data_IF_109757857672
#
_entry.id   IF_109757857672
#
_cell.length_a   1.000
_cell.length_b   1.000
_cell.length_c   1.000
_cell.angle_alpha   90.00
_cell.angle_beta   90.00
_cell.angle_gamma   90.00
#
_symmetry.space_group_name_H-M   'P 1'
#
loop_
_entity.id
_entity.type
_entity.pdbx_description
1 polymer ?
#
# COMPACT_ATOMS: atom_id res chain seq x y z
N UNK A 1 5.24 -14.38 6.33
CA UNK A 1 6.25 -14.90 5.79
C UNK A 1 7.82 -13.95 5.90
N UNK A 2 8.48 -14.64 5.29
CA UNK A 2 10.28 -13.98 5.68
C UNK A 2 9.88 -13.00 4.14
N UNK A 3 10.55 -11.85 4.69
CA UNK A 3 10.76 -10.83 4.04
C UNK A 3 11.33 -11.33 2.59
N UNK A 4 12.07 -12.00 2.07
CA UNK A 4 12.73 -12.36 1.12
C UNK A 4 11.92 -13.28 -0.09
N UNK A 5 10.80 -14.37 0.87
CA UNK A 5 9.92 -14.95 0.15
C UNK A 5 8.90 -13.73 -0.25
N UNK A 6 8.84 -12.71 0.88
CA UNK A 6 7.62 -11.91 0.13
C UNK A 6 8.09 -11.16 -0.87
N UNK A 7 9.46 -10.84 -1.19
CA UNK A 7 9.47 -9.98 -2.09
C UNK A 7 9.72 -10.37 -3.45
N UNK A 8 9.93 -11.90 -3.16
CA UNK A 8 10.16 -12.91 -4.54
C UNK A 8 8.78 -12.82 -5.01
N UNK A 9 7.63 -13.25 -4.14
CA UNK A 9 6.14 -13.09 -4.64
C UNK A 9 5.76 -11.92 -5.27
N UNK A 10 6.29 -10.54 -4.85
CA UNK A 10 6.13 -9.37 -5.56
C UNK A 10 6.47 -9.37 -6.65
N UNK A 11 7.59 -9.58 -6.98
CA UNK A 11 7.93 -9.57 -8.34
C UNK A 11 7.51 -10.19 -9.16
N UNK A 12 7.05 -11.71 -8.78
CA UNK A 12 6.58 -12.46 -9.55
C UNK A 12 5.02 -11.50 -9.85
N UNK A 13 4.19 -11.11 -9.05
CA UNK A 13 3.04 -10.48 -9.76
C UNK A 13 3.33 -8.88 -10.18
N UNK A 14 4.46 -8.15 -10.23
CA UNK A 14 4.83 -7.15 -11.26
C UNK A 14 4.90 -7.39 -12.62
N UNK A 15 5.59 -8.84 -12.61
CA UNK A 15 6.17 -9.45 -13.71
C UNK A 15 4.43 -9.52 -14.70
N UNK A 16 3.64 -10.68 -14.04
CA UNK A 16 2.16 -10.96 -14.50
C UNK A 16 1.25 -9.69 -14.72
N UNK A 17 1.50 -8.64 -13.81
CA UNK A 17 0.97 -7.54 -14.29
C UNK A 17 1.17 -6.80 -15.95
N UNK A 18 2.70 -6.34 -15.50
CA UNK A 18 3.34 -5.77 -17.32
C UNK A 18 3.03 -6.86 -18.15
N UNK A 19 3.09 -8.17 -18.37
CA UNK A 19 2.85 -8.68 -19.32
C UNK A 19 1.32 -8.84 -19.54
N UNK A 20 0.59 -8.93 -18.32
CA UNK A 20 -1.03 -9.37 -18.55
C UNK A 20 -2.21 -8.21 -18.51
N UNK A 21 -1.28 -6.59 -18.09
CA UNK A 21 -2.21 -5.72 -18.16
C UNK A 21 -3.28 -5.84 -16.89
N UNK A 22 -3.20 -6.89 -15.77
CA UNK A 22 -4.12 -6.81 -14.68
C UNK A 22 -3.85 -5.77 -13.50
N UNK A 23 -4.67 -6.19 -13.23
CA UNK A 23 -4.75 -4.77 -11.47
C UNK A 23 -4.96 -5.69 -10.34
N UNK A 24 -4.33 -5.15 -9.32
CA UNK A 24 -4.43 -6.07 -7.73
C UNK A 24 -4.85 -5.04 -7.16
N UNK A 25 -5.73 -5.49 -6.38
CA UNK A 25 -6.18 -4.78 -4.40
C UNK A 25 -5.58 -5.87 -3.94
N UNK A 26 -4.89 -4.94 -2.71
CA UNK A 26 -4.29 -5.71 -1.98
C UNK A 26 -4.26 -4.73 -0.31
N UNK A 27 -4.42 -5.84 0.40
CA UNK A 27 -5.26 -5.48 2.07
C UNK A 27 -4.48 -5.39 2.66
N UNK A 28 -3.39 -4.98 3.48
CA UNK A 28 -2.15 -4.94 4.20
C UNK A 28 -2.16 -4.10 5.52
N UNK A 29 -1.42 -3.95 6.31
CA UNK A 29 -0.95 -3.34 7.40
C UNK A 29 0.87 -2.76 6.60
N UNK A 30 1.52 -3.48 6.03
CA UNK A 30 2.81 -3.05 5.45
C UNK A 30 2.53 -1.80 4.60
N UNK A 31 3.26 -0.39 5.22
CA UNK A 31 3.24 0.23 4.58
C UNK A 31 4.64 0.32 3.69
N UNK A 32 5.93 0.00 4.04
CA UNK A 32 6.88 -0.66 3.13
C UNK A 32 6.67 -0.85 1.92
N UNK A 33 5.58 -2.08 1.80
CA UNK A 33 5.14 -2.56 0.53
C UNK A 33 3.82 -1.78 -0.06
N UNK A 34 3.00 -1.49 0.89
CA UNK A 34 2.55 0.02 0.06
C UNK A 34 2.99 0.80 -0.78
N UNK A 35 3.95 1.48 0.22
CA UNK A 35 5.23 2.45 -0.68
C UNK A 35 5.81 1.91 -2.01
N UNK A 36 6.37 0.41 -2.15
CA UNK A 36 7.26 -0.24 -3.39
C UNK A 36 6.06 -0.53 -4.00
N UNK A 37 4.74 -0.78 -3.94
CA UNK A 37 4.25 -1.73 -5.65
C UNK A 37 3.07 -1.18 -5.85
N UNK A 38 2.57 -0.49 -4.48
CA UNK A 38 1.06 0.41 -5.05
C UNK A 38 1.11 1.47 -5.94
N UNK A 39 -0.06 1.39 -6.41
CA UNK A 39 -0.03 3.08 -7.11
C UNK A 39 -1.09 3.72 -6.69
N UNK A 40 -2.06 3.58 -5.57
CA UNK A 40 -2.77 4.17 -4.94
C UNK A 40 -3.27 3.57 -4.02
N UNK A 41 -3.85 4.20 -2.92
CA UNK A 41 -3.97 3.30 -1.30
C UNK A 41 -5.61 4.02 -1.06
N UNK A 42 -6.21 3.26 0.00
CA UNK A 42 -7.45 3.54 0.71
C UNK A 42 -7.09 3.27 2.11
N UNK A 43 -7.29 4.45 2.52
CA UNK A 43 -7.35 3.54 4.78
C UNK A 43 -8.45 3.53 5.02
N UNK A 44 -8.65 2.98 5.75
CA UNK A 44 -9.47 2.45 6.28
C UNK A 44 -9.55 2.65 7.58
N UNK A 45 -10.66 2.99 8.49
CA UNK A 45 -10.70 2.89 9.56
C UNK A 45 -12.09 3.01 10.33
N UNK A 46 -12.74 2.00 11.16
CA UNK A 46 -13.74 1.77 11.48
C UNK A 46 -14.64 1.43 10.74
N UNK A 47 -14.60 0.65 9.61
CA UNK A 47 -15.84 0.03 8.14
C UNK A 47 -15.89 1.14 7.23
N UNK A 48 -14.58 2.83 7.51
CA UNK A 48 -15.23 3.63 6.81
C UNK A 48 -13.69 4.11 5.70
N UNK A 49 -13.83 4.92 4.65
CA UNK A 49 -12.69 5.04 3.92
C UNK A 49 -12.51 6.58 4.34
N UNK A 50 -11.04 6.84 5.16
CA UNK A 50 -11.06 8.07 5.54
C UNK A 50 -10.12 8.93 4.74
N UNK A 51 -9.01 8.35 3.87
CA UNK A 51 -8.34 9.05 2.94
C UNK A 51 -8.44 8.16 2.12
N UNK A 52 -8.11 8.09 0.51
CA UNK A 52 -7.39 7.96 -0.70
C UNK A 52 -6.65 8.73 -1.56
N UNK A 53 -6.30 8.44 -2.43
CA UNK A 53 -5.06 8.98 -3.08
C UNK A 53 -4.51 8.10 -3.75
N UNK A 54 -2.86 8.71 -4.60
CA UNK A 54 -1.78 8.07 -5.05
C UNK A 54 -1.19 7.85 -3.81
N UNK A 55 -0.62 6.79 -3.76
CA UNK A 55 0.30 6.44 -2.84
C UNK A 55 1.34 7.42 -2.70
N UNK A 56 2.08 8.28 -3.20
CA UNK A 56 2.93 9.38 -2.96
C UNK A 56 2.24 10.38 -2.61
N UNK A 57 1.15 10.92 -2.74
CA UNK A 57 0.61 12.02 -2.00
C UNK A 57 0.00 11.67 -0.29
N UNK A 58 -1.07 9.97 -0.32
CA UNK A 58 -1.31 9.92 1.02
C UNK A 58 -0.36 9.59 1.99
N UNK A 59 1.15 9.32 1.62
CA UNK A 59 2.02 8.85 2.66
C UNK A 59 2.97 9.59 2.56
N UNK A 60 3.36 10.75 2.26
CA UNK A 60 3.82 11.75 2.18
C UNK A 60 3.55 13.26 2.63
N UNK A 61 1.90 13.47 2.02
CA UNK A 61 1.09 14.43 2.54
C UNK A 61 -0.34 14.08 2.90
N UNK A 62 -0.40 13.39 4.25
CA UNK A 62 -1.36 12.74 4.98
C UNK A 62 -2.36 13.60 5.22
N UNK A 63 -3.45 13.51 4.62
CA UNK A 63 -4.39 14.89 5.49
C UNK A 63 -5.43 13.99 6.79
N UNK A 64 -5.56 13.02 6.73
CA UNK A 64 -6.57 12.39 7.59
C UNK A 64 -5.65 12.36 9.01
N UNK A 65 -6.04 12.52 10.35
CA UNK A 65 -5.44 12.32 11.62
C UNK A 65 -5.07 10.58 11.49
N UNK A 66 -6.12 9.58 11.35
CA UNK A 66 -5.29 9.07 11.66
C UNK A 66 -4.37 8.34 10.35
N UNK A 67 -4.50 8.26 9.34
CA UNK A 67 -3.57 8.16 8.23
C UNK A 67 -1.95 8.72 8.86
N UNK A 68 -1.95 9.85 9.58
CA UNK A 68 -1.05 10.37 10.11
C UNK A 68 -0.43 9.75 11.39
N UNK A 69 -0.88 9.06 12.00
CA UNK A 69 -0.92 8.23 13.15
C UNK A 69 -0.03 6.73 13.05
N UNK A 70 -0.92 6.49 12.01
CA UNK A 70 -0.55 5.40 11.12
C UNK A 70 1.08 5.32 10.69
N UNK A 71 1.31 6.52 10.03
CA UNK A 71 2.70 6.48 9.39
C UNK A 71 3.73 6.63 10.56
N UNK A 72 3.22 7.64 11.62
CA UNK A 72 3.73 7.94 12.63
C UNK A 72 4.18 6.61 13.84
N UNK A 73 3.58 5.86 13.52
CA UNK A 73 3.85 3.77 13.69
C UNK A 73 4.98 3.25 13.83
N UNK A 74 4.92 3.37 11.94
CA UNK A 74 5.62 2.71 11.35
C UNK A 74 6.69 3.35 11.24
N UNK A 75 7.52 4.50 11.12
CA UNK A 75 8.22 5.39 10.54
C UNK A 75 8.89 5.87 12.23
#
# INVERSE_FOLDING_TARGET
LDVTVQAEILQLLDNLQEERQMSYLFICHDIALVQNFCDRVLVMYQGKIVEQGKTEEVLHFPKHEYTRMLLDSVL
#
